data_IF_937444965213
#
_entry.id   IF_937444965213
#
_cell.length_a   1.000
_cell.length_b   1.000
_cell.length_c   1.000
_cell.angle_alpha   90.00
_cell.angle_beta   90.00
_cell.angle_gamma   90.00
#
_symmetry.space_group_name_H-M   'P 1'
#
loop_
_entity.id
_entity.type
_entity.pdbx_description
1 polymer ?
#
# COMPACT_ATOMS: atom_id res chain seq x y z
N UNK A 1 88.16 31.38 -14.46
CA UNK A 1 87.39 31.68 -15.37
C UNK A 1 86.09 31.33 -14.82
N UNK A 2 85.49 32.46 -13.90
CA UNK A 2 83.69 32.30 -13.67
C UNK A 2 82.80 33.17 -14.90
N UNK A 3 81.99 32.57 -15.74
CA UNK A 3 81.49 33.69 -16.81
C UNK A 3 80.05 34.02 -15.73
N UNK A 4 79.76 35.20 -15.48
CA UNK A 4 78.90 35.93 -15.82
C UNK A 4 77.15 35.58 -15.29
N UNK A 5 76.83 35.75 -14.05
CA UNK A 5 75.51 36.44 -13.38
C UNK A 5 74.51 37.15 -14.65
N UNK A 6 73.54 36.15 -14.94
CA UNK A 6 72.68 36.79 -16.17
C UNK A 6 71.15 36.47 -15.18
N UNK A 7 69.99 37.63 -14.86
CA UNK A 7 68.72 37.47 -15.03
C UNK A 7 67.73 37.49 -13.40
N UNK A 8 68.03 38.71 -12.96
CA UNK A 8 66.87 39.42 -12.16
C UNK A 8 65.95 39.31 -12.85
N UNK A 9 65.04 39.02 -13.49
CA UNK A 9 63.36 39.44 -14.02
C UNK A 9 62.63 39.52 -12.47
N UNK A 10 62.58 41.01 -12.49
CA UNK A 10 61.13 41.69 -12.23
C UNK A 10 59.80 40.70 -12.09
N UNK A 11 59.55 40.35 -10.75
CA UNK A 11 57.81 40.20 -10.42
C UNK A 11 57.43 40.98 -10.06
N UNK A 12 56.86 41.68 -11.55
CA UNK A 12 55.70 42.52 -11.61
C UNK A 12 54.11 42.05 -10.83
N UNK A 13 54.10 42.37 -9.80
CA UNK A 13 53.02 42.06 -9.25
C UNK A 13 51.50 42.76 -9.90
N UNK A 14 51.25 40.97 -10.51
CA UNK A 14 49.72 40.66 -11.17
C UNK A 14 48.51 41.08 -10.03
N UNK A 15 47.90 42.29 -9.27
CA UNK A 15 46.71 42.14 -8.92
C UNK A 15 45.86 42.64 -9.38
N UNK A 16 45.11 41.34 -10.38
CA UNK A 16 44.29 41.22 -11.44
C UNK A 16 42.85 41.25 -9.73
N UNK A 17 42.45 42.37 -10.67
CA UNK A 17 41.19 42.80 -9.41
C UNK A 17 39.82 42.06 -9.81
N UNK A 18 39.75 40.77 -8.96
CA UNK A 18 38.84 40.06 -8.41
C UNK A 18 37.76 40.72 -7.98
N UNK A 19 36.75 40.66 -8.97
CA UNK A 19 35.37 41.13 -9.20
C UNK A 19 34.52 39.90 -8.62
N UNK A 20 33.70 40.35 -7.49
CA UNK A 20 33.22 39.31 -7.25
C UNK A 20 32.23 38.52 -8.20
N UNK A 21 32.02 37.71 -8.87
CA UNK A 21 31.30 36.83 -9.82
C UNK A 21 29.79 36.90 -8.83
N UNK A 22 28.71 37.16 -9.10
CA UNK A 22 27.56 37.29 -8.19
C UNK A 22 26.94 35.72 -8.45
N UNK A 23 27.46 35.25 -7.70
CA UNK A 23 26.86 33.46 -7.13
C UNK A 23 25.44 33.92 -6.55
N UNK A 24 24.12 33.90 -8.33
CA UNK A 24 22.98 33.56 -8.04
C UNK A 24 22.74 31.75 -7.29
N UNK A 25 22.68 31.97 -5.97
CA UNK A 25 22.74 30.83 -5.49
C UNK A 25 21.17 29.86 -6.23
N UNK A 26 21.02 28.79 -6.29
CA UNK A 26 19.93 28.29 -6.96
C UNK A 26 18.81 28.02 -6.47
N UNK A 27 17.65 28.52 -7.10
CA UNK A 27 16.53 28.47 -6.20
C UNK A 27 16.26 26.93 -5.34
N UNK A 28 15.91 26.93 -4.30
CA UNK A 28 15.36 25.47 -3.54
C UNK A 28 14.47 24.94 -4.31
N UNK A 29 14.93 23.41 -4.37
CA UNK A 29 13.43 23.40 -4.70
C UNK A 29 12.20 23.27 -3.48
N UNK A 30 10.92 23.06 -3.67
CA UNK A 30 10.40 23.22 -3.04
C UNK A 30 9.93 21.71 -2.42
N UNK A 31 9.92 21.82 -1.06
CA UNK A 31 9.67 19.95 -0.40
C UNK A 31 8.73 19.35 -0.62
N UNK A 32 8.67 18.38 -1.01
CA UNK A 32 7.85 17.37 -1.15
C UNK A 32 6.37 17.73 0.37
N UNK A 33 5.10 17.38 -0.08
CA UNK A 33 3.90 17.33 1.02
C UNK A 33 4.44 16.61 2.03
N UNK A 34 4.66 15.39 2.14
CA UNK A 34 5.28 14.33 2.67
C UNK A 34 6.03 15.02 3.34
N UNK A 35 7.63 15.50 3.09
CA UNK A 35 8.55 15.85 3.73
C UNK A 35 7.82 17.16 4.82
N UNK A 36 6.71 18.16 4.39
CA UNK A 36 6.55 19.33 4.76
C UNK A 36 5.53 18.86 5.96
N UNK A 37 4.68 17.56 5.48
CA UNK A 37 3.71 17.17 7.06
C UNK A 37 4.95 16.85 8.02
N UNK A 38 5.94 16.02 7.95
CA UNK A 38 7.17 15.59 8.24
C UNK A 38 7.75 16.98 9.64
N UNK A 39 8.07 18.06 8.42
CA UNK A 39 8.11 19.41 9.57
C UNK A 39 7.22 20.37 9.97
N UNK A 40 6.13 19.11 10.62
CA UNK A 40 4.83 20.07 11.18
C UNK A 40 4.18 20.41 10.85
N UNK A 41 3.93 20.86 9.44
CA UNK A 41 2.57 20.96 8.52
C UNK A 41 1.31 20.22 8.50
N UNK A 42 0.22 21.26 8.62
CA UNK A 42 -0.69 20.48 8.77
C UNK A 42 -1.84 20.87 8.26
N UNK A 43 -1.81 21.65 7.02
CA UNK A 43 -2.74 22.07 5.70
C UNK A 43 -3.39 20.70 5.08
N UNK A 44 -4.05 20.87 4.68
CA UNK A 44 -4.95 19.57 4.21
C UNK A 44 -3.85 18.61 2.68
N UNK A 45 -3.58 19.34 2.43
CA UNK A 45 -2.48 18.86 1.36
C UNK A 45 -1.51 18.17 1.81
N UNK A 46 -0.56 18.96 2.61
CA UNK A 46 0.14 17.84 3.68
C UNK A 46 0.42 16.30 4.79
N UNK A 47 -1.21 16.80 4.83
CA UNK A 47 -2.38 15.48 6.14
C UNK A 47 -1.83 14.42 4.57
N UNK A 48 -2.98 14.90 3.90
CA UNK A 48 -3.51 13.91 2.28
C UNK A 48 -2.44 13.50 2.20
N UNK A 49 -1.33 13.76 1.44
CA UNK A 49 0.18 13.30 0.85
C UNK A 49 0.61 12.03 2.05
N UNK A 50 0.66 12.73 3.31
CA UNK A 50 1.45 11.63 4.77
C UNK A 50 0.16 10.61 4.68
N UNK A 51 -0.90 10.59 4.60
CA UNK A 51 -1.86 9.53 4.51
C UNK A 51 -1.50 8.91 3.38
N UNK A 52 -1.88 8.59 2.55
CA UNK A 52 -1.66 8.46 1.38
C UNK A 52 0.13 7.59 0.88
N UNK A 53 1.17 8.04 1.37
CA UNK A 53 2.65 7.48 1.82
C UNK A 53 2.63 6.33 3.16
N UNK A 54 1.64 6.61 3.96
CA UNK A 54 1.45 5.28 5.04
C UNK A 54 0.71 4.60 4.66
N UNK A 55 -0.12 4.76 3.85
CA UNK A 55 -1.23 3.74 3.54
C UNK A 55 -0.47 2.98 2.01
N UNK A 56 0.54 3.52 1.43
CA UNK A 56 1.02 2.70 0.86
C UNK A 56 1.91 1.22 1.00
N UNK A 57 2.89 2.62 2.23
CA UNK A 57 3.68 1.52 2.89
C UNK A 57 3.00 0.52 3.60
N UNK A 58 1.79 0.73 4.27
CA UNK A 58 1.24 -0.35 4.88
C UNK A 58 1.03 -1.86 3.78
N UNK A 59 0.17 -1.47 2.84
CA UNK A 59 0.26 -2.19 1.81
C UNK A 59 1.23 -2.74 1.20
N UNK A 60 2.48 -2.27 0.76
CA UNK A 60 3.80 -2.94 0.25
C UNK A 60 4.32 -3.91 1.59
N UNK A 61 4.15 -3.26 2.36
CA UNK A 61 4.31 -4.86 3.88
C UNK A 61 3.13 -5.91 3.54
N UNK A 62 1.92 -5.47 3.87
CA UNK A 62 1.19 -6.68 3.57
C UNK A 62 1.17 -7.21 2.42
N UNK A 63 2.04 -6.89 1.41
CA UNK A 63 1.74 -7.62 0.03
C UNK A 63 3.45 -8.55 -0.17
N UNK A 64 3.98 -7.91 0.77
CA UNK A 64 5.34 -8.92 0.93
C UNK A 64 4.82 -9.80 2.28
N UNK A 65 4.06 -9.57 3.11
CA UNK A 65 4.26 -10.56 4.38
C UNK A 65 3.03 -11.42 3.71
N UNK A 66 1.85 -11.35 2.35
CA UNK A 66 0.95 -12.50 2.02
C UNK A 66 1.35 -12.48 0.57
N UNK A 67 2.13 -13.03 0.03
CA UNK A 67 2.61 -12.67 -1.77
C UNK A 67 1.62 -13.63 -2.10
N UNK A 68 1.88 -14.15 -3.46
CA UNK A 68 1.26 -15.11 -4.82
C UNK A 68 1.68 -16.18 -4.04
N UNK A 69 2.79 -16.77 -3.41
CA UNK A 69 2.65 -17.64 -2.89
C UNK A 69 1.85 -18.53 -2.01
N UNK A 70 1.80 -17.65 -0.61
CA UNK A 70 0.72 -17.28 0.11
C UNK A 70 -0.71 -17.56 -0.25
N UNK A 71 -0.73 -17.25 -1.43
CA UNK A 71 -2.52 -16.88 -1.58
C UNK A 71 -2.64 -18.30 -1.90
N UNK A 72 -1.56 -18.56 -2.91
CA UNK A 72 -1.65 -20.38 -3.30
C UNK A 72 -1.95 -21.27 -2.76
N UNK A 73 -1.07 -21.31 -1.88
CA UNK A 73 -1.01 -22.19 -0.46
C UNK A 73 -2.61 -21.91 -0.16
N UNK A 74 -2.99 -20.94 0.63
CA UNK A 74 -4.43 -20.17 1.20
C UNK A 74 -5.40 -21.12 0.52
N UNK A 75 -4.96 -20.59 -0.71
CA UNK A 75 -6.38 -21.13 -2.15
C UNK A 75 -6.17 -22.57 -1.73
N UNK A 76 -5.56 -23.26 -2.35
CA UNK A 76 -5.11 -25.26 -2.22
C UNK A 76 -5.38 -25.69 -0.45
N UNK A 77 -5.79 -24.76 0.46
CA UNK A 77 -6.09 -25.05 1.69
C UNK A 77 -7.54 -25.22 1.64
N UNK A 78 -8.07 -24.25 1.16
CA UNK A 78 -9.66 -24.09 1.16
C UNK A 78 -10.00 -24.84 -0.15
N UNK A 79 -9.33 -25.08 -1.17
CA UNK A 79 -9.80 -26.60 -2.10
C UNK A 79 -10.24 -27.73 -1.03
N UNK A 80 -8.73 -27.80 -0.65
CA UNK A 80 -8.97 -29.41 0.14
C UNK A 80 -10.23 -28.90 1.24
N UNK A 81 -10.84 -28.25 1.81
CA UNK A 81 -12.04 -28.32 2.36
C UNK A 81 -11.49 -27.62 3.88
N UNK A 82 -11.04 -27.02 4.01
CA UNK A 82 -10.30 -26.14 5.69
C UNK A 82 -11.13 -24.99 5.49
N UNK A 83 -11.68 -24.88 6.27
CA UNK A 83 -12.33 -23.38 6.70
C UNK A 83 -11.44 -22.39 7.01
N UNK A 84 -11.95 -21.02 5.87
CA UNK A 84 -10.89 -19.70 5.98
C UNK A 84 -10.08 -19.66 7.58
N UNK A 85 -10.73 -19.96 8.48
CA UNK A 85 -9.81 -19.54 9.83
C UNK A 85 -8.44 -20.15 10.04
N UNK A 86 -8.96 -21.52 9.59
CA UNK A 86 -7.69 -22.87 9.53
C UNK A 86 -7.25 -22.82 8.57
N UNK A 87 -7.13 -22.07 6.99
CA UNK A 87 -6.35 -21.94 5.59
C UNK A 87 -5.46 -20.82 5.96
N UNK A 88 -5.89 -20.16 6.35
CA UNK A 88 -5.21 -18.75 6.81
C UNK A 88 -4.50 -19.02 7.97
N UNK A 89 -4.76 -19.98 9.16
CA UNK A 89 -3.49 -20.07 9.90
C UNK A 89 -2.13 -21.49 9.47
N UNK A 90 -2.62 -21.78 8.54
CA UNK A 90 -1.90 -22.67 7.66
C UNK A 90 -0.89 -21.69 6.73
N UNK A 91 -1.13 -20.51 6.30
CA UNK A 91 -0.31 -19.63 5.55
C UNK A 91 0.36 -18.74 6.82
N UNK A 92 0.11 -18.61 8.24
CA UNK A 92 0.87 -17.99 9.14
C UNK A 92 -0.30 -16.24 9.02
N UNK A 93 -1.47 -16.57 8.41
CA UNK A 93 -2.32 -15.07 8.40
C UNK A 93 -3.45 -15.64 9.78
N UNK A 94 -4.25 -13.93 9.86
CA UNK A 94 -5.49 -14.15 10.14
C UNK A 94 -6.46 -13.95 9.61
N UNK A 95 -7.23 -14.46 9.72
CA UNK A 95 -8.90 -13.82 8.42
C UNK A 95 -9.16 -12.63 9.02
N UNK A 96 -8.24 -11.73 9.48
CA UNK A 96 -8.64 -10.26 9.47
C UNK A 96 -7.48 -9.89 8.53
N UNK A 97 -6.80 -10.37 8.69
CA UNK A 97 -5.60 -9.83 7.58
C UNK A 97 -5.71 -10.29 6.00
N UNK A 98 -7.11 -11.02 6.01
CA UNK A 98 -7.17 -11.80 4.65
C UNK A 98 -8.16 -11.04 3.99
N UNK A 99 -9.32 -10.67 4.97
CA UNK A 99 -10.30 -9.67 4.21
C UNK A 99 -9.51 -7.99 4.33
N UNK A 100 -8.39 -8.08 5.81
CA UNK A 100 -8.08 -6.62 5.08
C UNK A 100 -7.36 -6.06 3.57
N UNK A 101 -6.84 -7.60 2.97
CA UNK A 101 -6.51 -7.35 1.51
C UNK A 101 -7.65 -7.00 0.94
N UNK A 102 -8.76 -8.11 0.82
CA UNK A 102 -9.91 -8.13 0.22
C UNK A 102 -10.43 -6.66 -0.03
N UNK A 103 -10.59 -6.37 1.14
CA UNK A 103 -11.10 -4.33 0.92
C UNK A 103 -10.55 -3.60 0.03
N UNK A 104 -8.96 -3.66 -0.62
CA UNK A 104 -8.38 -3.21 -1.39
C UNK A 104 -7.71 -3.47 -2.64
N UNK A 105 -7.14 -5.07 -2.26
CA UNK A 105 -6.84 -5.78 -3.78
C UNK A 105 -8.31 -6.73 -4.21
N UNK A 106 -8.85 -6.37 -5.31
CA UNK A 106 -9.72 -6.51 -6.03
C UNK A 106 -9.89 -7.74 -6.94
N UNK A 107 -8.49 -8.21 -7.35
CA UNK A 107 -8.37 -9.35 -7.81
C UNK A 107 -8.25 -10.67 -6.91
N UNK A 108 -7.73 -10.21 -5.59
CA UNK A 108 -7.62 -11.71 -4.67
C UNK A 108 -8.99 -11.83 -3.97
N UNK A 109 -9.72 -10.78 -3.75
CA UNK A 109 -10.82 -10.84 -3.41
C UNK A 109 -11.42 -11.52 -4.58
N UNK A 110 -11.81 -11.01 -5.44
CA UNK A 110 -12.91 -12.32 -6.62
C UNK A 110 -12.65 -13.76 -7.03
N UNK A 111 -10.42 -13.75 -6.35
CA UNK A 111 -10.35 -15.30 -6.61
C UNK A 111 -10.84 -15.86 -5.01
N UNK A 112 -10.57 -15.09 -4.04
CA UNK A 112 -11.13 -15.47 -2.65
C UNK A 112 -12.53 -16.16 -3.26
N UNK A 113 -13.15 -15.21 -3.21
CA UNK A 113 -14.65 -15.29 -3.22
C UNK A 113 -15.42 -16.61 -4.82
N UNK A 114 -14.40 -16.83 -5.41
CA UNK A 114 -14.49 -17.95 -6.24
C UNK A 114 -14.72 -19.29 -5.74
N UNK A 115 -13.42 -19.32 -4.88
CA UNK A 115 -13.00 -20.33 -4.25
C UNK A 115 -14.39 -20.58 -3.34
N UNK A 116 -14.26 -19.72 -2.27
CA UNK A 116 -15.40 -20.16 -1.39
C UNK A 116 -16.85 -20.53 -2.09
N UNK A 117 -17.27 -20.29 -3.35
CA UNK A 117 -18.48 -20.81 -3.91
C UNK A 117 -18.16 -21.80 -4.34
N UNK A 118 -17.28 -22.19 -5.02
CA UNK A 118 -16.99 -23.45 -5.65
C UNK A 118 -16.80 -25.00 -4.47
N UNK A 119 -16.33 -23.86 -3.31
CA UNK A 119 -15.77 -25.20 -2.50
C UNK A 119 -17.13 -25.29 -0.94
N UNK A 120 -17.87 -24.38 -1.15
CA UNK A 120 -19.09 -23.96 -0.29
C UNK A 120 -19.75 -25.28 0.98
N UNK A 121 -19.61 -25.39 2.00
CA UNK A 121 -19.93 -26.38 2.88
C UNK A 121 -21.43 -26.65 2.65
N UNK A 122 -22.59 -25.84 2.29
CA UNK A 122 -23.84 -25.95 2.10
C UNK A 122 -24.39 -26.85 0.62
N UNK A 123 -23.49 -26.93 0.08
CA UNK A 123 -23.59 -27.69 -1.29
C UNK A 123 -25.20 -27.30 -1.81
N UNK A 124 -26.53 -27.87 -1.51
CA UNK A 124 -27.10 -27.81 -2.23
C UNK A 124 -28.16 -26.33 -1.72
N UNK A 125 -27.64 -25.98 -0.19
CA UNK A 125 -28.14 -25.24 0.70
C UNK A 125 -27.60 -23.89 0.22
N UNK A 126 -26.55 -23.57 -0.73
CA UNK A 126 -25.44 -22.70 -0.93
C UNK A 126 -26.70 -21.37 -1.57
N UNK A 127 -26.48 -20.20 -0.93
CA UNK A 127 -26.90 -19.17 -1.68
C UNK A 127 -28.96 -18.79 -0.88
N UNK A 128 -28.74 -20.00 -0.14
CA UNK A 128 -29.83 -19.80 1.17
C UNK A 128 -29.79 -19.33 2.28
N UNK A 129 -30.44 -18.83 3.01
CA UNK A 129 -30.50 -18.40 3.96
C UNK A 129 -29.76 -19.34 5.46
N UNK A 130 -30.60 -20.58 5.21
CA UNK A 130 -29.84 -21.89 5.80
C UNK A 130 -28.59 -22.67 5.47
N UNK A 131 -28.13 -22.06 4.66
CA UNK A 131 -27.22 -22.46 3.62
C UNK A 131 -25.36 -21.49 4.89
N UNK A 132 -25.80 -20.52 5.63
CA UNK A 132 -25.08 -20.02 6.74
C UNK A 132 -24.80 -21.01 7.79
N UNK A 133 -26.06 -21.35 8.20
CA UNK A 133 -25.91 -22.29 9.26
C UNK A 133 -25.29 -23.52 9.27
N UNK A 134 -24.94 -24.45 7.69
CA UNK A 134 -24.35 -25.14 7.19
C UNK A 134 -22.47 -24.99 6.96
N UNK A 135 -22.33 -23.52 7.56
CA UNK A 135 -21.23 -23.31 7.33
C UNK A 135 -20.85 -22.75 5.96
N UNK A 136 -21.78 -22.21 5.12
CA UNK A 136 -21.48 -21.48 3.94
C UNK A 136 -21.30 -20.04 4.05
N UNK A 137 -19.86 -19.78 3.43
CA UNK A 137 -19.65 -18.23 3.64
C UNK A 137 -19.26 -17.70 2.98
N UNK A 138 -19.68 -18.39 1.69
CA UNK A 138 -19.56 -17.41 0.29
C UNK A 138 -20.29 -16.71 0.14
N UNK A 139 -19.95 -15.58 -1.09
CA UNK A 139 -20.83 -14.10 -0.88
C UNK A 139 -22.42 -14.16 -0.95
N UNK A 140 -23.12 -14.85 -1.64
CA UNK A 140 -24.76 -15.54 -2.15
C UNK A 140 -24.92 -16.28 -0.89
N UNK A 141 -24.02 -16.75 0.18
CA UNK A 141 -24.61 -17.83 1.70
C UNK A 141 -24.64 -16.07 2.13
N UNK A 142 -24.00 -15.44 2.48
CA UNK A 142 -23.69 -14.28 3.04
C UNK A 142 -24.67 -12.79 2.61
N UNK A 143 -25.14 -13.04 1.55
CA UNK A 143 -26.27 -11.65 1.04
C UNK A 143 -27.58 -12.72 1.61
N UNK A 144 -27.40 -14.25 1.47
CA UNK A 144 -29.04 -14.04 2.09
C UNK A 144 -29.19 -14.57 3.72
N UNK A 145 -28.49 -14.62 3.77
CA UNK A 145 -28.46 -14.39 5.68
C UNK A 145 -28.62 -13.12 6.13
N UNK A 146 -28.13 -12.21 5.59
CA UNK A 146 -28.18 -10.67 5.82
C UNK A 146 -28.51 -9.87 4.34
N UNK A 147 -30.19 -9.98 4.22
CA UNK A 147 -31.09 -9.32 3.18
C UNK A 147 -30.41 -7.94 3.30
N UNK A 148 -29.96 -7.08 1.99
CA UNK A 148 -30.65 -6.12 2.13
C UNK A 148 -31.86 -5.32 3.08
N UNK A 149 -31.72 -4.37 3.96
CA UNK A 149 -32.71 -4.11 4.66
C UNK A 149 -33.81 -3.13 3.83
N UNK A 150 -34.84 -3.75 3.50
CA UNK A 150 -35.50 -3.19 2.76
C UNK A 150 -35.90 -1.95 3.39
N UNK A 151 -35.28 -0.97 2.38
CA UNK A 151 -35.46 0.82 2.97
C UNK A 151 -36.68 1.14 3.63
N UNK A 152 -36.51 1.35 4.84
CA UNK A 152 -37.62 2.05 5.77
C UNK A 152 -37.77 3.46 5.12
N UNK A 153 -38.81 3.51 4.16
CA UNK A 153 -39.13 4.58 3.12
C UNK A 153 -38.79 5.86 4.44
N UNK A 154 -38.06 7.14 3.70
CA UNK A 154 -37.96 7.98 4.42
C UNK A 154 -39.10 8.28 3.67
N UNK A 155 -40.44 8.64 5.11
CA UNK A 155 -41.12 9.76 3.88
C UNK A 155 -40.73 11.18 3.42
N UNK A 156 -40.93 11.15 2.35
CA UNK A 156 -40.55 12.79 1.67
C UNK A 156 -41.68 13.79 2.73
N UNK A 157 -40.61 14.72 3.66
CA UNK A 157 -41.37 15.63 3.92
C UNK A 157 -41.18 17.00 3.26
#
# INVERSE_FOLDING_TARGET
MFPALAGLRANRSVRAAYAPEEHTMPAVAPKSDVTRYRQKARDPKARAAHAADTTSWRRSVAEADFGPDEQAELFDALRAGLRLTAAAAAVGMTTNAVYGRVRWDVEFGDALETVLAETCPAGDLCGRPAGVKHGGHCAECRRAHHPPRAGRGRRAT
#
